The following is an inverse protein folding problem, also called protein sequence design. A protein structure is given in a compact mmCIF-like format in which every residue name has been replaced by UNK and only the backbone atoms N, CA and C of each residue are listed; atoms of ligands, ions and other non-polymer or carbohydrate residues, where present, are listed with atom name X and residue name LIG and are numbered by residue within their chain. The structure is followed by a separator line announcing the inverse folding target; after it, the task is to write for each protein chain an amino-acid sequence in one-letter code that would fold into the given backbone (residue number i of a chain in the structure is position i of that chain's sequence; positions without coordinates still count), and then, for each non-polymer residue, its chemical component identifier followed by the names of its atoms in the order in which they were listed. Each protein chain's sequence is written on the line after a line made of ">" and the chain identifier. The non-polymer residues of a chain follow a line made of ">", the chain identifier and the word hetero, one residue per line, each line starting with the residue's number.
data_IF_550498396180
#
_entry.id   IF_550498396180
#
_cell.length_a   1.000
_cell.length_b   1.000
_cell.length_c   1.000
_cell.angle_alpha   90.00
_cell.angle_beta   90.00
_cell.angle_gamma   90.00
#
_symmetry.space_group_name_H-M   'P 1'
#
loop_
_entity.id
_entity.type
_entity.pdbx_description
1 polymer ?
#
# COMPACT_ATOMS: atom_id res chain seq x y z
N UNK A 1 -10.02 6.94 -26.09
CA UNK A 1 -8.49 7.99 -26.20
C UNK A 1 -8.34 8.98 -25.19
N UNK A 2 -7.28 9.64 -25.32
CA UNK A 2 -7.12 10.77 -24.09
C UNK A 2 -7.58 12.19 -24.62
N UNK A 3 -8.00 12.91 -24.02
CA UNK A 3 -8.56 13.90 -24.57
C UNK A 3 -7.96 15.12 -24.00
N UNK A 4 -7.43 16.49 -25.10
CA UNK A 4 -6.87 17.75 -24.01
C UNK A 4 -7.69 18.35 -23.17
N UNK A 5 -6.75 18.50 -21.86
CA UNK A 5 -7.75 19.27 -20.96
C UNK A 5 -7.80 17.94 -19.90
N UNK A 6 -7.90 16.53 -19.95
CA UNK A 6 -8.36 15.28 -19.39
C UNK A 6 -6.93 15.70 -18.42
N UNK A 7 -7.74 15.51 -16.83
CA UNK A 7 -6.87 15.39 -15.69
C UNK A 7 -7.12 14.08 -15.07
N UNK A 8 -5.63 13.34 -14.83
CA UNK A 8 -5.55 12.14 -14.08
C UNK A 8 -5.09 12.32 -12.91
N UNK A 9 -5.38 11.16 -11.79
CA UNK A 9 -5.28 10.90 -10.68
C UNK A 9 -4.28 9.53 -10.51
N UNK A 10 -3.17 9.72 -10.20
CA UNK A 10 -2.54 8.46 -10.16
C UNK A 10 -2.90 7.64 -8.34
N UNK A 11 -3.35 6.68 -8.60
CA UNK A 11 -3.43 5.96 -7.08
C UNK A 11 -3.28 4.34 -7.03
N UNK A 12 -2.33 4.09 -5.66
CA UNK A 12 -2.17 2.70 -6.40
C UNK A 12 -3.45 1.81 -6.82
N UNK A 13 -3.01 1.01 -7.60
CA UNK A 13 -3.87 -0.21 -8.39
C UNK A 13 -4.59 -0.85 -7.28
N UNK A 14 -3.82 -1.56 -6.48
CA UNK A 14 -3.65 -2.29 -5.24
C UNK A 14 -4.88 -1.97 -4.00
N UNK A 15 -5.74 -2.72 -3.83
CA UNK A 15 -6.76 -2.45 -2.67
C UNK A 15 -5.84 -2.95 -1.44
N UNK A 16 -5.33 -2.46 -0.48
CA UNK A 16 -5.10 -3.38 1.03
C UNK A 16 -5.35 -2.48 1.99
N UNK A 17 -6.18 -3.28 3.14
CA UNK A 17 -6.92 -3.01 4.23
C UNK A 17 -5.98 -2.55 5.11
N UNK A 18 -5.99 -1.83 6.24
CA UNK A 18 -4.95 -1.27 7.22
C UNK A 18 -4.80 -3.03 8.41
N UNK A 19 -5.90 -3.63 8.60
CA UNK A 19 -5.74 -5.18 9.06
C UNK A 19 -5.14 -5.70 8.67
N UNK A 20 -5.05 -5.96 6.90
CA UNK A 20 -4.12 -6.68 6.38
C UNK A 20 -3.01 -6.77 6.04
N UNK A 21 -2.29 -5.88 6.26
CA UNK A 21 -0.56 -5.43 5.96
C UNK A 21 0.43 -6.33 7.12
N UNK A 22 0.10 -6.41 8.13
CA UNK A 22 0.36 -6.95 9.11
C UNK A 22 0.85 -8.59 8.86
N UNK A 23 -0.24 -9.17 8.34
CA UNK A 23 -0.21 -10.48 7.50
C UNK A 23 0.13 -10.46 5.97
N UNK A 24 0.22 -9.25 4.94
CA UNK A 24 0.98 -9.56 4.19
C UNK A 24 2.17 -9.22 4.68
N UNK A 25 2.80 -8.41 5.22
CA UNK A 25 4.27 -8.21 5.77
C UNK A 25 5.01 -9.51 5.63
N UNK A 26 4.28 -10.48 6.91
CA UNK A 26 4.61 -12.02 6.84
C UNK A 26 4.95 -13.16 5.91
N UNK A 27 3.81 -12.82 4.79
CA UNK A 27 4.17 -13.53 3.34
C UNK A 27 5.02 -13.42 3.04
N UNK A 28 5.78 -12.18 3.46
CA UNK A 28 6.76 -11.07 1.93
C UNK A 28 8.12 -11.46 2.76
N UNK A 29 7.94 -12.28 4.36
CA UNK A 29 9.08 -11.83 5.00
C UNK A 29 8.44 -12.94 6.27
N UNK A 30 8.88 -14.48 6.02
CA UNK A 30 7.87 -15.55 6.65
C UNK A 30 8.56 -15.65 7.90
N UNK A 31 9.83 -15.05 8.24
CA UNK A 31 10.31 -15.05 9.63
C UNK A 31 9.47 -13.79 10.79
N UNK A 32 9.21 -13.06 10.15
CA UNK A 32 8.63 -12.11 10.84
C UNK A 32 7.23 -12.18 11.77
N UNK A 33 6.88 -11.19 12.91
CA UNK A 33 5.76 -11.84 13.43
C UNK A 33 5.34 -10.73 13.91
N UNK A 34 4.14 -9.93 12.82
CA UNK A 34 3.96 -8.77 12.85
C UNK A 34 2.45 -8.34 13.50
N UNK A 35 2.17 -7.61 14.10
CA UNK A 35 0.85 -7.28 14.46
C UNK A 35 -0.11 -6.73 13.59
N UNK A 36 -0.97 -8.07 13.54
CA UNK A 36 -2.86 -7.94 12.73
C UNK A 36 -3.60 -6.94 13.21
N UNK A 37 -3.90 -6.48 14.07
CA UNK A 37 -4.77 -6.14 14.45
C UNK A 37 -4.42 -4.47 14.74
N UNK A 38 -5.09 -4.06 14.10
CA UNK A 38 -5.26 -2.23 13.75
C UNK A 38 -5.96 -1.98 15.18
N UNK A 39 -5.08 -0.94 16.01
CA UNK A 39 -5.45 -0.46 17.02
C UNK A 39 -7.36 0.70 16.78
N UNK A 40 -8.23 0.50 17.40
CA UNK A 40 -9.55 1.31 17.21
C UNK A 40 -9.12 2.68 17.24
N UNK A 41 -9.59 3.42 16.25
CA UNK A 41 -9.55 4.99 16.56
C UNK A 41 -8.81 5.77 15.05
N UNK A 42 -7.45 5.33 14.20
CA UNK A 42 -7.33 5.85 13.55
C UNK A 42 -7.81 6.07 11.91
N UNK A 43 -8.22 4.92 11.31
CA UNK A 43 -8.66 4.75 9.89
C UNK A 43 -10.03 5.54 10.23
N UNK A 44 -10.70 5.51 10.74
CA UNK A 44 -12.10 5.72 10.87
C UNK A 44 -12.77 7.55 10.48
N UNK A 45 -11.67 8.16 11.08
CA UNK A 45 -11.58 9.72 10.47
C UNK A 45 -11.25 10.24 9.12
N UNK A 46 -10.66 9.81 8.19
CA UNK A 46 -9.85 10.30 6.81
C UNK A 46 -11.30 9.95 5.72
N UNK A 47 -11.90 8.93 5.72
CA UNK A 47 -12.98 8.77 4.97
C UNK A 47 -13.77 9.98 5.03
N UNK A 48 -14.48 10.58 5.69
CA UNK A 48 -15.35 11.05 6.25
C UNK A 48 -15.06 12.74 5.84
N UNK A 49 -14.17 13.22 5.49
CA UNK A 49 -14.28 14.88 5.01
C UNK A 49 -13.99 15.16 4.08
N UNK A 50 -14.19 14.10 2.95
CA UNK A 50 -14.22 14.73 0.99
C UNK A 50 -14.29 13.74 0.37
N UNK A 51 -15.76 14.00 0.32
CA UNK A 51 -16.84 13.40 -0.99
C UNK A 51 -16.68 13.31 -2.16
N UNK A 52 -15.64 14.40 -2.17
CA UNK A 52 -15.25 14.58 -4.05
C UNK A 52 -14.57 13.16 -4.58
N UNK A 53 -13.53 12.95 -3.87
CA UNK A 53 -12.76 11.97 -4.35
C UNK A 53 -13.66 10.32 -4.47
N UNK A 54 -14.67 10.23 -3.53
CA UNK A 54 -15.67 8.95 -4.40
C UNK A 54 -15.98 8.84 -5.43
N UNK A 55 -16.09 10.44 -6.25
CA UNK A 55 -16.61 9.92 -8.01
C UNK A 55 -14.98 10.11 -8.66
N UNK A 56 -13.63 10.30 -8.15
CA UNK A 56 -12.78 9.75 -8.74
C UNK A 56 -12.68 8.91 -9.34
N UNK A 57 -12.60 8.47 -10.80
CA UNK A 57 -12.42 7.43 -11.35
C UNK A 57 -10.77 7.45 -11.50
N UNK A 58 -10.46 6.18 -10.89
CA UNK A 58 -9.01 5.71 -10.72
C UNK A 58 -8.51 5.07 -12.09
N UNK A 59 -8.34 5.63 -12.90
CA UNK A 59 -8.03 5.48 -14.27
C UNK A 59 -6.18 4.97 -14.36
N UNK A 60 -5.83 4.05 -13.72
CA UNK A 60 -4.40 3.91 -13.95
C UNK A 60 -3.81 3.28 -14.89
N UNK A 61 -5.08 2.90 -15.91
CA UNK A 61 -4.90 2.26 -17.40
C UNK A 61 -4.80 2.68 -18.56
N UNK A 62 -5.74 4.15 -18.19
CA UNK A 62 -5.36 5.27 -18.76
C UNK A 62 -3.80 5.90 -18.89
N UNK A 63 -3.68 6.11 -17.40
CA UNK A 63 -2.43 7.01 -17.36
C UNK A 63 -1.03 5.73 -18.33
N UNK A 64 -0.83 4.57 -17.63
CA UNK A 64 -0.17 3.79 -18.61
C UNK A 64 -0.20 4.03 -20.04
N UNK A 65 -1.56 4.10 -20.47
CA UNK A 65 -1.22 4.56 -22.10
C UNK A 65 -0.77 5.60 -22.32
N UNK A 66 -1.31 7.21 -21.54
CA UNK A 66 -0.65 8.25 -21.68
C UNK A 66 0.67 8.39 -21.89
N UNK A 67 1.43 7.73 -20.89
CA UNK A 67 2.61 7.88 -20.78
C UNK A 67 3.48 7.00 -20.67
N UNK A 68 3.53 5.98 -21.10
CA UNK A 68 4.28 4.97 -21.45
C UNK A 68 5.03 4.12 -19.78
N UNK A 69 4.57 4.54 -18.69
CA UNK A 69 4.67 4.20 -17.66
C UNK A 69 4.68 2.52 -16.95
N UNK A 70 5.16 1.83 -16.31
CA UNK A 70 4.68 0.78 -15.78
C UNK A 70 4.86 0.69 -14.50
N UNK A 71 3.88 0.87 -13.43
CA UNK A 71 3.89 0.56 -11.82
C UNK A 71 4.16 -0.82 -11.81
N UNK A 72 5.26 -0.62 -10.61
CA UNK A 72 5.70 -1.31 -9.50
C UNK A 72 4.64 -2.12 -8.84
N UNK A 73 4.68 -3.47 -8.94
CA UNK A 73 3.99 -4.61 -8.10
C UNK A 73 3.80 -3.63 -6.42
N UNK A 74 2.32 -4.14 -5.91
CA UNK A 74 1.95 -3.51 -4.75
C UNK A 74 3.62 -4.59 -3.93
N UNK A 75 3.23 -5.89 -3.71
CA UNK A 75 4.95 -6.48 -3.42
C UNK A 75 5.71 -5.85 -3.60
N UNK A 76 6.36 -5.72 -4.59
CA UNK A 76 8.16 -5.00 -4.49
C UNK A 76 8.33 -3.92 -4.00
N UNK A 77 6.95 -2.91 -4.15
CA UNK A 77 7.02 -1.57 -3.13
C UNK A 77 7.05 -2.08 -1.84
N UNK A 78 6.05 -2.30 -1.50
CA UNK A 78 5.88 -3.40 -0.03
C UNK A 78 7.02 -3.45 0.68
N UNK A 79 7.76 -4.69 -0.26
CA UNK A 79 9.06 -5.07 0.17
C UNK A 79 10.32 -4.18 0.35
N UNK A 80 10.66 -3.31 -0.27
CA UNK A 80 11.53 -2.38 -0.47
C UNK A 80 10.98 -1.01 0.57
N UNK A 81 9.51 -0.82 1.19
CA UNK A 81 9.27 -0.44 2.33
C UNK A 81 10.02 -0.79 3.91
N UNK A 82 9.63 -2.38 3.72
CA UNK A 82 9.78 -2.82 5.16
C UNK A 82 11.38 -2.60 5.02
N UNK A 83 12.00 -3.64 4.61
CA UNK A 83 13.65 -3.45 4.15
C UNK A 83 14.38 -1.71 4.20
N UNK A 84 13.64 -0.80 3.70
CA UNK A 84 13.99 0.86 4.10
C UNK A 84 13.88 1.08 5.70
N UNK A 85 12.44 0.36 5.97
CA UNK A 85 12.19 1.18 7.40
C UNK A 85 13.29 -0.10 8.41
N UNK A 86 13.35 -0.90 8.04
CA UNK A 86 14.71 -1.73 8.85
C UNK A 86 16.05 -1.17 8.79
N UNK A 87 16.27 -1.29 7.20
CA UNK A 87 17.70 -0.88 7.35
C UNK A 87 18.13 0.44 7.15
N UNK A 88 17.53 1.32 7.21
CA UNK A 88 17.70 3.15 7.65
C UNK A 88 16.83 3.51 8.35
N UNK A 89 15.62 3.05 8.84
CA UNK A 89 14.94 3.28 10.13
C UNK A 89 14.80 2.54 11.40
N UNK A 90 15.97 1.94 11.12
CA UNK A 90 16.24 1.05 12.75
C UNK A 90 15.00 0.44 13.27
N UNK A 91 14.20 0.22 12.35
CA UNK A 91 12.79 -0.73 13.15
C UNK A 91 13.79 -2.35 13.29
N UNK A 92 13.05 -2.64 14.59
CA UNK A 92 13.49 -4.40 15.05
C UNK A 92 12.17 -5.01 14.48
N UNK A 93 11.81 -5.73 13.93
CA UNK A 93 10.74 -6.62 13.42
C UNK A 93 11.02 -7.42 14.48
N UNK A 94 9.70 -7.79 15.22
CA UNK A 94 9.29 -9.13 15.85
C UNK A 94 10.04 -10.40 14.90
N UNK A 95 10.16 -11.56 15.96
CA UNK A 95 10.74 -12.59 15.08
C UNK A 95 9.55 -13.55 15.57
N UNK A 96 9.60 -14.87 14.65
CA UNK A 96 8.32 -15.64 15.09
C UNK A 96 9.27 -16.80 15.86
N UNK A 97 8.91 -17.23 17.17
CA UNK A 97 9.69 -18.25 17.66
C UNK A 97 10.08 -19.43 17.58
N UNK A 98 11.66 -19.32 17.36
CA UNK A 98 12.29 -20.53 16.41
C UNK A 98 11.61 -22.07 17.35
N UNK A 99 10.95 -22.89 16.63
CA UNK A 99 10.43 -24.18 17.43
C UNK A 99 11.60 -24.66 17.58
N UNK A 100 11.42 -24.97 18.80
CA UNK A 100 12.85 -26.08 19.34
C UNK A 100 12.37 -27.32 18.93
#
# INVERSE_FOLDING_TARGET
>A
EIQSGERFMLTSGDTIYAENIGVRVMELFPDYDCATTVAPGFAKQVARSEPFWIRVQMRNDKVRKATGLTFQTFDDTMRETVESLVKIGGVKPRMKASSS
#
